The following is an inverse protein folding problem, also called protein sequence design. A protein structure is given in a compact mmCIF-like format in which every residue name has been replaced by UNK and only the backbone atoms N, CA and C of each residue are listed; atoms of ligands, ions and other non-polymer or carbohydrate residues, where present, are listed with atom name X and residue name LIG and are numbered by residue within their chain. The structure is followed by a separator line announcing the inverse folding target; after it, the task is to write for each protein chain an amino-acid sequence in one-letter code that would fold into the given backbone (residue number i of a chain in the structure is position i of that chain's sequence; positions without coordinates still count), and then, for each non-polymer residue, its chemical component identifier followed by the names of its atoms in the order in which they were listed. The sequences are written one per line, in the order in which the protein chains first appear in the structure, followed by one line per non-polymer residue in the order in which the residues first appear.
data_IF_314161073540
#
_entry.id   IF_314161073540
#
_cell.length_a   1.000
_cell.length_b   1.000
_cell.length_c   1.000
_cell.angle_alpha   90.00
_cell.angle_beta   90.00
_cell.angle_gamma   90.00
#
_symmetry.space_group_name_H-M   'P 1'
#
loop_
_entity.id
_entity.type
_entity.pdbx_description
1 polymer ?
#
# COMPACT_ATOMS: atom_id res chain seq x y z
N UNK A 1 18.37 0.38 12.09
CA UNK A 1 18.18 1.50 11.15
C UNK A 1 16.72 1.34 10.77
N UNK A 2 15.83 2.69 11.29
CA UNK A 2 14.30 2.14 10.68
C UNK A 2 14.00 3.93 10.54
N UNK A 3 13.02 4.14 9.58
CA UNK A 3 12.44 5.51 9.29
C UNK A 3 10.82 5.86 9.82
N UNK A 4 10.36 7.07 9.55
CA UNK A 4 9.28 7.59 9.82
C UNK A 4 9.19 8.09 8.29
N UNK A 5 8.07 7.73 8.05
CA UNK A 5 7.38 8.90 7.33
C UNK A 5 5.92 8.54 6.85
N UNK A 6 5.11 9.75 6.82
CA UNK A 6 3.33 9.80 6.57
C UNK A 6 3.25 9.37 5.09
N UNK A 7 1.99 8.44 5.37
CA UNK A 7 1.76 7.16 4.66
C UNK A 7 0.78 8.65 3.58
N UNK A 8 0.79 8.95 2.36
CA UNK A 8 0.04 9.74 2.12
C UNK A 8 -1.39 9.45 1.22
N UNK A 9 -1.61 8.20 1.21
CA UNK A 9 -2.66 7.28 1.10
C UNK A 9 -2.38 6.88 -0.48
N UNK A 10 -1.43 7.66 -1.11
CA UNK A 10 -1.54 7.61 -2.36
C UNK A 10 -1.83 8.85 -3.28
N UNK A 11 -1.44 10.18 -2.45
CA UNK A 11 -2.11 11.50 -2.52
C UNK A 11 -1.35 12.67 -3.26
N UNK A 12 -0.14 11.81 -3.01
CA UNK A 12 1.30 12.45 -3.11
C UNK A 12 2.78 11.54 -3.09
N UNK A 13 3.80 12.10 -3.68
CA UNK A 13 4.94 11.24 -3.10
C UNK A 13 5.09 11.05 -1.85
N UNK A 14 5.68 9.77 -1.15
CA UNK A 14 5.54 10.16 0.17
C UNK A 14 6.92 10.53 0.61
N UNK A 15 7.14 11.43 1.42
CA UNK A 15 8.12 12.19 2.23
C UNK A 15 8.66 11.25 3.54
N UNK A 16 10.11 11.43 3.31
CA UNK A 16 10.85 10.53 4.67
C UNK A 16 11.27 11.85 5.53
N UNK A 17 10.75 11.39 6.64
CA UNK A 17 10.92 12.69 7.74
C UNK A 17 11.76 12.51 8.72
N UNK A 18 12.10 11.07 9.35
CA UNK A 18 12.74 11.10 10.35
C UNK A 18 13.61 9.52 9.42
N UNK A 19 15.01 9.72 9.87
CA UNK A 19 15.76 8.64 9.91
C UNK A 19 16.66 7.89 10.80
N UNK A 20 16.32 7.08 11.39
CA UNK A 20 17.21 6.76 12.61
C UNK A 20 18.06 5.08 12.37
N UNK A 21 19.41 6.08 13.17
CA UNK A 21 20.57 5.08 13.15
C UNK A 21 20.67 4.53 14.39
N UNK A 22 20.94 3.51 15.25
CA UNK A 22 21.54 3.12 15.99
C UNK A 22 22.61 2.48 15.94
N UNK A 23 23.83 2.95 16.83
CA UNK A 23 24.36 1.91 17.29
C UNK A 23 24.81 1.76 18.76
N UNK A 24 25.69 0.40 19.28
CA UNK A 24 25.31 0.32 20.60
C UNK A 24 25.61 1.19 22.12
N UNK A 25 26.00 2.54 21.53
CA UNK A 25 26.63 3.53 22.47
C UNK A 25 25.75 4.78 22.17
N UNK A 26 24.75 4.81 20.87
CA UNK A 26 24.10 5.99 20.91
C UNK A 26 23.43 5.34 19.81
N UNK A 27 22.14 6.46 19.37
CA UNK A 27 21.28 6.84 18.69
C UNK A 27 21.17 8.48 17.99
N UNK A 28 21.19 8.02 16.32
CA UNK A 28 21.32 9.58 15.81
C UNK A 28 19.67 9.55 14.96
N UNK A 29 18.83 10.22 15.14
CA UNK A 29 17.62 10.71 14.57
C UNK A 29 18.09 11.78 13.94
N UNK A 30 17.79 11.63 12.44
CA UNK A 30 18.32 12.27 11.43
C UNK A 30 16.96 13.00 10.98
N UNK A 31 16.78 14.37 10.66
CA UNK A 31 15.40 15.19 10.46
C UNK A 31 15.91 15.26 8.87
N UNK A 32 15.06 14.08 7.85
CA UNK A 32 15.32 13.96 6.82
C UNK A 32 14.67 15.44 5.55
N UNK A 33 13.95 16.13 6.61
CA UNK A 33 12.90 17.42 5.87
C UNK A 33 14.69 18.41 5.92
N UNK A 34 14.68 18.59 7.31
CA UNK A 34 16.26 19.55 7.30
C UNK A 34 17.21 19.08 6.21
N UNK A 35 17.84 17.79 6.21
CA UNK A 35 18.64 17.57 5.88
C UNK A 35 18.98 17.24 4.25
N UNK A 36 17.50 17.51 3.93
CA UNK A 36 17.21 17.58 2.21
C UNK A 36 17.29 18.66 1.63
N UNK A 37 16.95 19.74 2.89
CA UNK A 37 17.72 21.31 2.25
C UNK A 37 19.14 21.95 2.49
N UNK A 38 19.73 21.29 3.38
CA UNK A 38 21.15 21.48 4.03
C UNK A 38 22.31 20.58 3.35
N UNK A 39 21.75 19.58 3.07
CA UNK A 39 23.20 18.66 2.94
C UNK A 39 23.12 18.76 1.30
N UNK A 40 24.93 18.46 1.02
CA UNK A 40 25.02 18.57 -0.37
C UNK A 40 25.37 17.18 -0.87
N UNK A 41 25.44 17.00 -2.30
CA UNK A 41 25.55 15.96 -2.88
C UNK A 41 27.23 14.72 -2.30
N UNK A 42 27.48 15.74 -1.80
CA UNK A 42 28.58 15.09 -1.39
C UNK A 42 28.70 14.67 -0.18
N UNK A 43 27.89 15.21 1.31
CA UNK A 43 27.41 14.93 2.39
C UNK A 43 26.90 13.56 2.42
N UNK A 44 25.72 13.38 1.31
CA UNK A 44 24.54 12.34 0.93
C UNK A 44 26.12 10.93 0.46
N UNK A 45 26.71 11.17 -0.45
CA UNK A 45 27.60 10.52 -0.72
C UNK A 45 28.25 9.84 0.04
N UNK A 46 28.81 10.69 1.31
CA UNK A 46 29.38 10.32 1.99
C UNK A 46 28.92 9.30 3.16
N UNK A 47 27.49 9.67 3.74
CA UNK A 47 26.57 9.02 4.45
C UNK A 47 26.42 7.47 3.56
N UNK A 48 26.53 6.93 2.08
CA UNK A 48 26.15 6.36 1.40
C UNK A 48 27.05 5.23 1.65
N UNK A 49 28.35 5.89 1.19
CA UNK A 49 29.60 5.01 1.04
C UNK A 49 30.41 4.68 1.83
N UNK A 50 30.59 5.59 3.24
CA UNK A 50 30.96 5.08 4.61
C UNK A 50 29.91 4.29 5.53
N UNK A 51 28.37 4.33 5.29
CA UNK A 51 27.34 4.17 6.58
C UNK A 51 26.83 2.85 5.45
N UNK A 52 26.21 3.51 4.65
CA UNK A 52 25.05 2.56 4.02
C UNK A 52 25.52 1.53 2.66
N UNK A 53 26.45 1.56 2.17
CA UNK A 53 27.53 0.56 1.38
C UNK A 53 27.93 -0.24 1.65
N UNK A 54 28.90 0.68 2.96
CA UNK A 54 29.92 -0.24 3.65
C UNK A 54 29.34 -1.54 3.95
N UNK A 55 29.92 -2.64 3.12
CA UNK A 55 29.94 -4.07 3.47
C UNK A 55 30.21 -4.78 4.71
N UNK A 56 31.46 -3.99 5.62
CA UNK A 56 31.85 -4.12 6.59
C UNK A 56 31.07 -4.04 8.08
N UNK A 57 30.15 -3.40 7.18
CA UNK A 57 29.03 -2.63 8.72
C UNK A 57 27.60 -3.51 8.22
N UNK A 58 27.38 -4.17 9.21
CA UNK A 58 26.56 -5.22 9.28
C UNK A 58 25.22 -3.71 9.69
N UNK A 59 24.20 -4.00 8.82
CA UNK A 59 22.75 -3.00 8.97
C UNK A 59 22.13 -3.85 9.77
N UNK A 60 20.94 -3.55 10.87
CA UNK A 60 19.69 -4.37 10.92
C UNK A 60 18.58 -3.72 10.68
N UNK A 61 17.69 -4.05 10.16
CA UNK A 61 16.12 -3.42 9.75
C UNK A 61 15.30 -4.51 10.40
N UNK A 62 13.88 -3.77 10.08
CA UNK A 62 12.88 -4.41 10.27
C UNK A 62 11.69 -4.18 9.04
N UNK A 63 11.48 -5.02 8.36
CA UNK A 63 10.59 -4.90 7.11
C UNK A 63 10.90 -3.65 6.24
N UNK A 64 12.37 -3.55 6.25
CA UNK A 64 13.08 -1.73 5.75
C UNK A 64 13.64 -1.89 4.49
N UNK A 65 12.48 -2.67 3.72
CA UNK A 65 12.97 -2.63 1.96
C UNK A 65 12.09 -1.43 1.46
N UNK A 66 11.03 -0.94 2.45
CA UNK A 66 10.46 0.80 1.73
C UNK A 66 11.05 1.70 2.29
N UNK A 67 12.17 1.25 3.77
CA UNK A 67 12.89 2.78 4.24
C UNK A 67 13.82 2.81 3.08
N UNK A 68 14.81 1.67 2.84
CA UNK A 68 15.59 1.93 2.04
C UNK A 68 15.48 2.51 0.79
N UNK A 69 14.34 2.40 0.12
CA UNK A 69 13.84 3.15 -1.02
C UNK A 69 13.70 4.58 -0.62
N UNK A 70 13.11 4.84 0.13
CA UNK A 70 12.63 6.23 0.49
C UNK A 70 14.04 6.85 0.74
N UNK A 71 14.91 6.42 1.43
CA UNK A 71 16.10 6.98 1.67
C UNK A 71 16.75 7.24 0.25
N UNK A 72 16.96 6.51 -0.33
CA UNK A 72 17.21 6.20 -1.75
C UNK A 72 16.77 7.29 -2.45
N UNK A 73 15.72 7.78 -2.50
CA UNK A 73 14.81 8.36 -3.29
C UNK A 73 15.34 10.09 -2.56
N UNK A 74 15.71 10.37 -1.29
CA UNK A 74 15.52 11.47 -0.54
C UNK A 74 17.10 12.04 -0.71
N UNK A 75 18.54 11.25 -0.82
CA UNK A 75 19.15 11.59 -1.30
C UNK A 75 20.08 11.78 -2.37
N UNK A 76 19.24 11.34 -3.79
CA UNK A 76 19.82 11.43 -5.19
C UNK A 76 21.00 10.99 -5.14
N UNK A 77 21.48 10.07 -4.39
CA UNK A 77 22.93 9.16 -5.06
C UNK A 77 22.61 7.67 -5.57
N UNK A 78 22.30 8.15 -7.20
CA UNK A 78 22.03 6.74 -8.03
C UNK A 78 23.20 5.82 -7.62
N UNK A 79 24.28 5.65 -7.67
CA UNK A 79 25.30 4.83 -7.25
C UNK A 79 25.92 3.84 -6.00
N UNK A 80 24.46 3.98 -5.54
CA UNK A 80 25.39 2.89 -3.97
C UNK A 80 24.12 2.27 -3.58
N UNK A 81 24.28 1.30 -3.54
CA UNK A 81 23.19 0.18 -2.93
C UNK A 81 23.51 -0.79 -1.70
N UNK A 82 22.56 0.11 -0.62
CA UNK A 82 22.73 -0.58 0.43
C UNK A 82 23.24 -2.16 0.57
N UNK A 83 24.61 -2.40 1.19
CA UNK A 83 25.45 -3.81 1.26
C UNK A 83 24.90 -4.65 2.95
N UNK A 84 25.15 -6.07 2.94
CA UNK A 84 24.97 -6.23 4.80
C UNK A 84 23.74 -5.55 5.68
N UNK A 85 22.64 -6.38 4.76
CA UNK A 85 21.98 -5.87 4.94
C UNK A 85 21.24 -6.80 6.05
N UNK A 86 20.44 -7.03 7.06
CA UNK A 86 19.57 -8.01 7.74
C UNK A 86 18.43 -7.43 7.85
N UNK A 87 16.96 -8.31 7.55
CA UNK A 87 15.93 -7.94 7.74
C UNK A 87 14.76 -8.68 9.05
N UNK A 88 15.11 -8.26 9.73
CA UNK A 88 14.83 -9.04 11.29
C UNK A 88 13.14 -9.52 10.89
N UNK A 89 12.37 -8.78 10.42
CA UNK A 89 11.42 -9.42 9.76
C UNK A 89 10.69 -10.95 9.00
N UNK A 90 11.78 -10.96 8.04
CA UNK A 90 11.97 -12.33 7.37
C UNK A 90 12.24 -13.23 8.51
N UNK A 91 13.49 -12.80 9.38
CA UNK A 91 14.14 -13.47 10.41
C UNK A 91 13.16 -14.38 11.05
N UNK A 92 11.90 -13.32 11.78
CA UNK A 92 11.50 -13.34 13.10
C UNK A 92 10.11 -14.99 12.37
N UNK A 93 9.69 -14.46 11.50
CA UNK A 93 9.15 -16.06 10.89
C UNK A 93 10.00 -17.45 10.75
N UNK A 94 10.79 -17.46 10.12
CA UNK A 94 11.61 -18.63 10.46
C UNK A 94 12.18 -19.22 11.71
N UNK A 95 12.31 -18.04 13.17
CA UNK A 95 12.81 -18.40 14.31
C UNK A 95 11.71 -19.36 14.76
N UNK A 96 10.14 -18.51 14.73
CA UNK A 96 8.60 -19.35 15.26
C UNK A 96 8.51 -20.43 14.40
N UNK A 97 9.23 -20.87 13.70
CA UNK A 97 8.49 -22.10 12.66
C UNK A 97 9.78 -23.07 13.10
N UNK A 98 11.13 -23.03 12.76
CA UNK A 98 12.19 -23.86 13.15
C UNK A 98 12.93 -23.63 14.31
N UNK A 99 12.83 -22.54 14.76
CA UNK A 99 14.00 -22.81 16.04
C UNK A 99 12.86 -22.11 17.50
N UNK A 100 11.61 -22.38 17.68
CA UNK A 100 10.70 -22.10 18.47
C UNK A 100 10.73 -21.81 19.91
N UNK A 101 12.31 -22.51 20.42
CA UNK A 101 13.21 -22.09 21.80
C UNK A 101 13.77 -21.46 22.21
N UNK A 102 14.41 -20.38 20.65
CA UNK A 102 15.00 -19.34 20.93
C UNK A 102 14.27 -18.38 21.15
N UNK A 103 13.02 -18.37 20.88
CA UNK A 103 11.86 -17.33 21.84
C UNK A 103 11.90 -17.64 23.08
N UNK A 104 11.59 -16.48 23.86
CA UNK A 104 10.71 -16.15 25.19
C UNK A 104 9.28 -16.96 25.17
N UNK A 105 8.77 -17.76 25.90
CA UNK A 105 7.53 -17.64 26.05
C UNK A 105 6.18 -16.80 26.50
N UNK A 106 5.42 -16.70 25.37
CA UNK A 106 4.57 -15.50 26.02
C UNK A 106 3.13 -16.61 26.70
N UNK A 107 3.01 -15.05 27.66
CA UNK A 107 1.88 -15.27 28.35
C UNK A 107 0.65 -15.08 27.88
N UNK A 108 -0.36 -16.30 27.90
CA UNK A 108 -2.10 -15.77 27.36
C UNK A 108 -2.34 -14.71 28.15
N UNK A 109 -1.94 -13.90 28.82
CA UNK A 109 -2.81 -13.31 29.26
C UNK A 109 -2.58 -11.76 28.71
N UNK A 110 -1.13 -11.47 28.07
CA UNK A 110 -1.14 -10.51 27.31
C UNK A 110 -1.43 -10.17 25.98
N UNK A 111 -1.37 -8.79 26.36
CA UNK A 111 -2.35 -8.01 25.06
C UNK A 111 -1.45 -8.87 23.48
N UNK A 112 -2.41 -8.54 22.47
CA UNK A 112 -1.75 -9.35 21.09
C UNK A 112 -1.13 -7.76 20.46
N UNK A 113 -0.04 -8.34 20.62
CA UNK A 113 1.02 -7.25 19.76
C UNK A 113 1.16 -8.22 18.22
N UNK A 114 1.57 -7.09 17.28
CA UNK A 114 1.86 -7.76 15.78
C UNK A 114 3.48 -7.14 15.40
N UNK A 115 4.22 -7.79 14.82
CA UNK A 115 5.19 -6.91 14.13
C UNK A 115 6.64 -7.02 14.66
N UNK A 116 7.23 -5.56 14.67
CA UNK A 116 8.40 -5.59 15.76
C UNK A 116 8.26 -5.15 17.36
N UNK A 117 6.95 -4.74 17.53
CA UNK A 117 6.99 -5.13 18.81
C UNK A 117 6.60 -6.23 19.51
N UNK A 118 5.74 -7.37 18.41
CA UNK A 118 5.87 -8.50 18.92
C UNK A 118 7.26 -9.35 18.99
N UNK A 119 8.57 -9.53 17.41
CA UNK A 119 9.64 -9.79 17.72
C UNK A 119 9.99 -9.36 19.24
N UNK A 120 10.43 -8.29 19.38
CA UNK A 120 10.43 -7.49 20.56
C UNK A 120 10.27 -7.89 22.12
N UNK A 121 8.43 -8.35 21.93
CA UNK A 121 8.29 -9.01 23.30
C UNK A 121 8.70 -10.50 22.92
N UNK A 122 8.72 -11.02 21.96
CA UNK A 122 8.91 -12.51 21.66
C UNK A 122 10.68 -12.91 22.11
N UNK A 123 11.34 -12.05 22.03
CA UNK A 123 12.83 -12.06 22.48
C UNK A 123 13.50 -10.78 23.76
N UNK A 124 12.86 -9.82 23.76
CA UNK A 124 13.57 -9.53 24.69
C UNK A 124 12.11 -9.84 26.21
N UNK A 125 11.49 -9.85 25.88
CA UNK A 125 10.31 -10.15 26.94
C UNK A 125 9.04 -8.59 27.35
N UNK A 126 9.98 -7.79 26.57
CA UNK A 126 8.25 -6.53 26.34
C UNK A 126 7.94 -6.28 25.52
N UNK A 127 6.94 -5.99 24.93
CA UNK A 127 6.50 -5.06 23.61
C UNK A 127 6.82 -3.32 23.63
N UNK A 128 7.13 -3.11 22.66
CA UNK A 128 7.74 -1.66 22.25
C UNK A 128 6.10 -0.87 22.37
N UNK A 129 6.19 0.21 22.64
CA UNK A 129 4.99 1.24 22.96
C UNK A 129 4.64 1.52 21.27
N UNK A 130 3.48 1.55 20.96
CA UNK A 130 3.01 2.15 19.94
C UNK A 130 2.13 3.37 20.03
N UNK A 131 2.19 4.22 20.39
CA UNK A 131 1.46 5.74 20.72
C UNK A 131 1.50 6.20 19.52
N UNK A 132 3.27 6.30 19.02
CA UNK A 132 3.76 7.45 18.25
C UNK A 132 3.88 7.08 16.74
N UNK A 133 3.23 5.58 16.71
CA UNK A 133 3.41 4.43 15.26
C UNK A 133 3.01 5.76 14.33
N UNK A 134 1.34 6.96 14.77
CA UNK A 134 0.95 7.55 13.33
C UNK A 134 0.73 8.69 14.14
N UNK A 135 1.72 9.70 15.08
CA UNK A 135 2.13 10.93 15.44
C UNK A 135 2.29 11.48 13.71
N UNK A 136 2.01 12.75 13.96
CA UNK A 136 2.42 14.00 13.05
C UNK A 136 4.62 13.80 13.22
N UNK A 137 4.75 13.34 12.04
CA UNK A 137 6.66 13.00 11.82
C UNK A 137 6.90 14.41 11.16
N UNK A 138 6.03 15.06 10.47
CA UNK A 138 6.96 15.91 9.83
C UNK A 138 6.50 17.62 10.71
N UNK A 139 5.92 17.47 11.32
CA UNK A 139 5.79 18.65 13.00
C UNK A 139 7.35 18.60 13.70
N UNK A 140 7.14 20.22 13.50
CA UNK A 140 8.62 20.35 14.25
C UNK A 140 8.54 21.36 15.41
N UNK A 141 9.42 21.43 16.19
CA UNK A 141 9.96 20.44 16.74
C UNK A 141 9.23 18.98 17.37
N UNK A 142 10.30 17.85 16.88
CA UNK A 142 9.29 16.90 17.63
C UNK A 142 9.38 16.59 18.87
N UNK A 143 8.33 15.75 19.26
CA UNK A 143 8.13 16.12 21.16
C UNK A 143 8.98 15.09 21.56
N UNK A 144 9.98 15.38 22.92
CA UNK A 144 10.11 14.04 23.78
C UNK A 144 9.54 12.78 23.40
N UNK A 145 8.21 12.02 23.29
CA UNK A 145 7.84 11.13 23.16
C UNK A 145 7.84 10.57 21.43
N UNK A 146 8.01 11.39 20.65
CA UNK A 146 8.17 11.17 19.27
C UNK A 146 9.74 10.54 19.50
N UNK A 147 10.59 11.21 19.82
CA UNK A 147 12.04 11.62 19.84
C UNK A 147 12.49 9.89 20.63
N UNK A 148 11.95 9.96 21.95
CA UNK A 148 12.17 8.26 22.63
C UNK A 148 11.49 6.92 21.78
N UNK A 149 10.30 7.19 21.10
CA UNK A 149 9.64 6.30 20.23
C UNK A 149 10.53 5.99 19.57
N UNK A 150 11.39 7.04 17.98
CA UNK A 150 12.20 6.49 17.24
C UNK A 150 13.42 5.81 17.01
N UNK A 151 14.00 6.47 18.79
CA UNK A 151 15.04 6.06 19.05
C UNK A 151 14.79 4.83 19.67
N UNK A 152 13.61 3.87 20.05
CA UNK A 152 13.72 3.04 20.68
C UNK A 152 13.49 1.67 19.32
N UNK A 153 12.42 2.27 17.89
CA UNK A 153 12.72 1.47 17.01
C UNK A 153 13.38 1.49 16.29
N UNK A 154 14.62 1.82 16.38
CA UNK A 154 16.33 1.52 15.75
C UNK A 154 17.15 0.53 16.69
N UNK A 155 16.99 1.31 18.36
CA UNK A 155 17.76 0.76 19.30
C UNK A 155 17.69 -1.06 19.59
N UNK A 156 16.29 -1.16 19.80
CA UNK A 156 16.01 -2.29 19.80
C UNK A 156 16.33 -3.81 18.95
N UNK A 157 16.23 -3.05 18.07
CA UNK A 157 17.02 -4.18 16.62
C UNK A 157 18.54 -4.62 17.11
N UNK A 158 19.13 -3.77 17.70
CA UNK A 158 20.34 -4.22 18.11
C UNK A 158 20.40 -5.19 19.48
N UNK A 159 19.74 -4.69 20.59
CA UNK A 159 19.11 -5.92 21.36
C UNK A 159 18.14 -7.12 21.07
N UNK A 160 17.29 -7.15 20.41
CA UNK A 160 16.91 -8.55 19.89
C UNK A 160 18.22 -9.14 18.98
N UNK A 161 19.33 -8.23 17.92
CA UNK A 161 20.17 -9.59 17.47
C UNK A 161 21.35 -9.96 18.58
N UNK A 162 21.39 -8.83 19.72
CA UNK A 162 22.25 -9.50 20.99
C UNK A 162 21.81 -10.57 21.79
N UNK A 163 20.88 -10.95 21.87
CA UNK A 163 19.72 -11.59 22.43
C UNK A 163 19.39 -13.05 22.27
N UNK A 164 19.32 -12.92 20.98
CA UNK A 164 18.95 -13.45 19.71
C UNK A 164 20.70 -14.57 19.58
N UNK A 165 21.42 -14.06 19.40
CA UNK A 165 23.15 -14.36 19.36
C UNK A 165 23.57 -15.07 20.77
N UNK A 166 23.17 -14.43 21.85
CA UNK A 166 23.30 -15.05 22.61
C UNK A 166 22.51 -16.76 23.41
N UNK A 167 21.11 -16.66 22.64
CA UNK A 167 20.18 -17.56 22.76
C UNK A 167 20.78 -18.90 22.32
N UNK A 168 20.96 -18.00 20.64
CA UNK A 168 21.65 -19.66 19.60
C UNK A 168 23.11 -20.18 19.92
N UNK A 169 24.04 -19.06 20.68
CA UNK A 169 25.29 -19.76 20.89
C UNK A 169 24.91 -20.79 22.09
N UNK A 170 24.25 -20.49 23.10
CA UNK A 170 24.19 -21.06 24.19
C UNK A 170 23.49 -23.18 23.94
N UNK A 171 22.88 -23.11 22.45
CA UNK A 171 22.38 -23.90 21.90
C UNK A 171 23.28 -24.76 20.36
N UNK A 172 24.28 -24.03 20.74
CA UNK A 172 25.65 -24.65 19.48
C UNK A 172 24.88 -24.26 18.30
N UNK A 173 23.87 -23.20 17.92
CA UNK A 173 23.96 -22.27 16.98
C UNK A 173 24.40 -21.19 16.13
N UNK A 174 25.09 -21.54 14.98
CA UNK A 174 25.74 -20.40 14.24
C UNK A 174 24.24 -19.41 14.10
N UNK A 175 24.33 -18.33 14.77
CA UNK A 175 23.51 -17.12 14.08
C UNK A 175 23.45 -17.04 12.73
N UNK A 176 24.71 -16.61 12.12
CA UNK A 176 25.00 -16.01 11.03
C UNK A 176 24.56 -17.03 9.91
N UNK A 177 25.08 -18.69 9.97
CA UNK A 177 24.15 -19.36 9.19
C UNK A 177 22.99 -19.63 8.94
N UNK A 178 22.13 -18.91 9.90
CA UNK A 178 20.55 -18.61 9.82
C UNK A 178 20.16 -17.81 8.60
N UNK A 179 20.73 -16.14 9.06
CA UNK A 179 20.72 -15.32 8.07
C UNK A 179 21.42 -15.63 6.67
N UNK A 180 22.28 -16.22 6.46
CA UNK A 180 22.90 -16.48 5.20
C UNK A 180 21.61 -17.58 4.36
N UNK A 181 20.51 -18.55 5.15
CA UNK A 181 19.58 -19.41 4.75
C UNK A 181 18.27 -18.27 4.30
N UNK A 182 18.43 -16.67 4.64
CA UNK A 182 17.57 -15.86 3.95
C UNK A 182 17.34 -14.66 3.18
N UNK A 183 18.93 -15.11 2.57
CA UNK A 183 19.39 -13.99 1.53
C UNK A 183 19.12 -14.63 0.04
N UNK A 184 18.29 -13.90 -0.80
CA UNK A 184 17.78 -13.86 -1.84
C UNK A 184 19.03 -14.21 -3.04
N UNK A 185 20.05 -15.57 -2.90
CA UNK A 185 20.41 -16.00 -3.98
C UNK A 185 21.48 -16.99 -3.74
N UNK A 186 20.98 -18.45 -3.91
CA UNK A 186 21.82 -19.79 -4.66
C UNK A 186 21.10 -20.69 -4.40
N UNK A 187 19.74 -21.06 -5.01
CA UNK A 187 19.17 -22.15 -5.87
C UNK A 187 19.52 -22.81 -6.80
N UNK A 188 20.85 -23.52 -6.92
CA UNK A 188 21.06 -24.12 -8.32
C UNK A 188 20.39 -25.51 -8.19
N UNK A 189 18.54 -25.46 -8.39
CA UNK A 189 17.87 -26.45 -9.08
C UNK A 189 17.24 -26.62 -10.01
N UNK A 190 17.74 -27.31 -11.05
CA UNK A 190 17.36 -27.57 -12.48
C UNK A 190 15.53 -27.42 -12.77
N UNK A 191 15.07 -26.50 -13.22
CA UNK A 191 13.93 -26.16 -13.99
C UNK A 191 13.34 -27.47 -14.54
N UNK A 192 13.04 -28.46 -13.91
CA UNK A 192 11.80 -29.03 -14.93
C UNK A 192 10.86 -28.06 -15.20
N UNK A 193 10.84 -27.82 -16.49
CA UNK A 193 9.31 -26.91 -17.17
C UNK A 193 8.29 -28.20 -17.59
N UNK A 194 7.60 -28.06 -16.58
CA UNK A 194 6.04 -28.46 -16.60
C UNK A 194 5.12 -27.81 -17.49
N UNK A 195 5.38 -27.62 -18.89
CA UNK A 195 4.18 -27.29 -19.28
C UNK A 195 2.87 -27.62 -19.18
N UNK A 196 2.45 -26.65 -18.52
CA UNK A 196 0.59 -27.06 -18.13
C UNK A 196 -0.29 -26.22 -19.16
N UNK A 197 -0.45 -26.41 -20.58
CA UNK A 197 -1.48 -25.70 -21.30
C UNK A 197 -2.44 -24.62 -20.42
N UNK A 198 -2.14 -23.26 -20.72
CA UNK A 198 -2.63 -22.16 -19.89
C UNK A 198 -3.64 -21.70 -20.57
N UNK A 199 -4.30 -22.10 -21.69
CA UNK A 199 -5.10 -21.36 -22.98
C UNK A 199 -6.48 -21.55 -23.13
N UNK A 200 -7.04 -22.36 -22.18
CA UNK A 200 -8.81 -22.22 -22.41
C UNK A 200 -9.68 -21.69 -21.03
N UNK A 201 -8.73 -20.07 -20.59
CA UNK A 201 -9.66 -19.78 -19.72
C UNK A 201 -9.23 -17.98 -19.68
N UNK A 202 -8.73 -17.36 -20.76
CA UNK A 202 -8.39 -16.20 -20.60
C UNK A 202 -8.72 -15.57 -21.70
N UNK A 203 -9.79 -14.23 -21.27
CA UNK A 203 -10.28 -13.09 -22.23
C UNK A 203 -8.90 -12.81 -23.29
N UNK A 204 -9.64 -13.59 -24.56
CA UNK A 204 -8.05 -12.80 -25.58
C UNK A 204 -8.65 -11.37 -26.16
N UNK A 205 -9.23 -10.82 -25.95
CA UNK A 205 -9.48 -9.24 -26.61
C UNK A 205 -10.33 -8.38 -24.75
N UNK A 206 -10.23 -7.23 -25.30
CA UNK A 206 -10.48 -6.48 -23.85
C UNK A 206 -11.71 -6.16 -23.19
N UNK A 207 -11.45 -6.41 -21.99
CA UNK A 207 -13.09 -6.94 -21.23
C UNK A 207 -13.60 -5.83 -20.30
N UNK A 208 -15.24 -5.54 -20.89
CA UNK A 208 -15.19 -3.97 -20.08
C UNK A 208 -15.00 -4.38 -18.57
N UNK A 209 -14.95 -3.87 -17.66
CA UNK A 209 -14.72 -3.97 -16.23
C UNK A 209 -16.01 -4.75 -15.49
N UNK A 210 -16.79 -5.03 -15.88
CA UNK A 210 -18.20 -5.29 -15.67
C UNK A 210 -17.78 -7.01 -16.15
N UNK A 211 -17.58 -7.83 -16.99
CA UNK A 211 -17.17 -9.06 -17.25
C UNK A 211 -15.95 -9.42 -16.23
N UNK A 212 -14.90 -8.63 -16.04
CA UNK A 212 -13.99 -8.86 -15.23
C UNK A 212 -13.55 -8.70 -13.70
N UNK A 213 -13.85 -9.69 -13.03
CA UNK A 213 -14.68 -9.05 -11.54
C UNK A 213 -13.40 -10.26 -10.99
N UNK A 214 -12.61 -9.28 -9.60
CA UNK A 214 -11.49 -9.63 -8.47
C UNK A 214 -11.75 -9.28 -7.35
N UNK A 215 -11.11 -10.56 -6.62
CA UNK A 215 -10.52 -10.51 -5.63
C UNK A 215 -9.26 -10.53 -4.98
N UNK A 216 -8.69 -9.29 -4.14
CA UNK A 216 -7.34 -9.43 -4.40
C UNK A 216 -7.32 -9.51 -2.55
N UNK A 217 -6.04 -10.09 -1.85
CA UNK A 217 -5.46 -10.18 -0.28
C UNK A 217 -5.24 -9.24 -0.10
N UNK A 218 -4.71 -9.77 1.01
CA UNK A 218 -3.97 -8.08 2.21
C UNK A 218 -3.13 -8.12 1.41
N UNK A 219 -2.02 -9.23 0.65
CA UNK A 219 -0.83 -8.91 0.20
C UNK A 219 -0.70 -7.85 -1.22
N UNK A 220 -1.99 -7.47 -1.97
CA UNK A 220 -1.81 -7.24 -3.02
C UNK A 220 -2.99 -5.63 -3.23
N UNK A 221 -3.37 -5.48 -1.68
CA UNK A 221 -4.13 -4.29 -1.79
C UNK A 221 -4.02 -3.16 -2.48
N UNK A 222 -2.44 -2.67 -2.59
CA UNK A 222 -2.21 -1.50 -3.24
C UNK A 222 -2.78 -1.92 -5.24
N UNK A 223 -2.33 -3.45 -5.89
CA UNK A 223 -2.75 -3.53 -6.69
C UNK A 223 -4.33 -3.29 -6.86
N UNK A 224 -5.14 -3.81 -6.04
CA UNK A 224 -6.69 -4.01 -6.21
C UNK A 224 -6.92 -2.12 -6.36
N UNK A 225 -6.21 -1.49 -5.42
CA UNK A 225 -6.96 0.26 -5.60
C UNK A 225 -6.58 0.34 -6.96
N UNK A 226 -5.14 -0.16 -7.79
CA UNK A 226 -5.18 0.40 -8.87
C UNK A 226 -6.30 -0.18 -9.90
N UNK A 227 -6.63 -1.37 -9.71
CA UNK A 227 -7.87 -2.20 -10.52
C UNK A 227 -8.89 -1.44 -10.44
N UNK A 228 -9.37 -1.17 -9.29
CA UNK A 228 -10.77 -0.25 -8.85
C UNK A 228 -10.74 1.48 -9.94
N UNK A 229 -9.23 2.01 -9.80
CA UNK A 229 -9.07 2.98 -10.76
C UNK A 229 -9.02 2.53 -12.23
N UNK A 230 -8.82 1.96 -12.77
CA UNK A 230 -9.18 1.11 -14.15
C UNK A 230 -10.94 0.60 -14.22
N UNK A 231 -11.69 1.05 -13.34
CA UNK A 231 -12.77 0.66 -12.72
C UNK A 231 -13.44 -0.74 -12.99
N UNK A 232 -12.13 -2.19 -13.06
CA UNK A 232 -12.61 -3.33 -12.58
C UNK A 232 -13.31 -3.23 -11.26
N UNK A 233 -14.45 -3.94 -11.08
CA UNK A 233 -14.72 -4.50 -10.04
C UNK A 233 -13.76 -5.11 -8.90
N UNK A 234 -13.42 -4.53 -7.87
CA UNK A 234 -12.05 -5.50 -7.02
C UNK A 234 -12.63 -5.49 -5.73
N UNK A 235 -13.18 -6.67 -5.10
CA UNK A 235 -13.01 -6.48 -3.62
C UNK A 235 -11.78 -6.82 -3.43
N UNK A 236 -11.16 -6.06 -1.97
CA UNK A 236 -10.24 -6.01 -1.54
C UNK A 236 -10.19 -6.65 0.29
N UNK A 237 -9.92 -7.46 0.13
CA UNK A 237 -9.72 -8.41 1.75
C UNK A 237 -8.84 -7.12 2.85
N UNK A 238 -9.67 -6.83 3.78
CA UNK A 238 -9.08 -6.03 4.92
C UNK A 238 -7.88 -6.79 5.91
N UNK A 239 -7.49 -6.47 6.63
CA UNK A 239 -6.14 -7.11 7.21
C UNK A 239 -6.33 -7.98 8.20
N UNK A 240 -7.97 -8.16 8.97
CA UNK A 240 -8.55 -8.59 9.15
C UNK A 240 -9.25 -10.31 8.86
N UNK A 241 -8.91 -10.21 7.58
CA UNK A 241 -10.01 -10.98 6.70
C UNK A 241 -9.14 -12.49 6.56
N UNK A 242 -9.41 -13.87 6.79
CA UNK A 242 -8.19 -14.65 5.73
C UNK A 242 -8.52 -14.56 4.93
N UNK A 243 -7.53 -15.37 4.31
CA UNK A 243 -7.26 -15.69 2.35
C UNK A 243 -8.26 -16.34 2.18
N UNK A 244 -9.11 -17.51 3.06
CA UNK A 244 -9.82 -18.14 2.68
C UNK A 244 -11.21 -17.65 1.83
N UNK A 245 -11.61 -16.59 2.82
CA UNK A 245 -13.30 -16.07 2.24
C UNK A 245 -12.45 -15.04 0.94
N UNK A 246 -11.13 -15.04 -0.03
CA UNK A 246 -11.02 -14.96 -1.30
C UNK A 246 -11.20 -15.89 -2.08
N UNK A 247 -11.29 -17.42 -1.81
CA UNK A 247 -12.15 -18.61 -2.18
C UNK A 247 -13.20 -18.57 -2.51
N UNK A 248 -14.08 -18.15 -1.20
CA UNK A 248 -15.38 -18.35 -1.23
C UNK A 248 -16.49 -17.14 -1.89
N UNK A 249 -15.81 -15.95 -1.82
CA UNK A 249 -16.38 -14.47 -2.59
C UNK A 249 -16.01 -15.10 -3.85
N UNK A 250 -14.62 -16.06 -4.67
CA UNK A 250 -14.35 -15.95 -5.94
C UNK A 250 -15.21 -17.05 -6.43
N UNK A 251 -15.67 -18.04 -5.74
CA UNK A 251 -16.41 -19.47 -6.12
C UNK A 251 -17.93 -18.50 -6.33
N UNK A 252 -18.50 -18.06 -5.35
CA UNK A 252 -20.19 -17.05 -4.88
C UNK A 252 -20.31 -16.09 -6.23
N UNK A 253 -19.16 -15.09 -6.96
CA UNK A 253 -19.39 -14.11 -7.03
C UNK A 253 -19.08 -14.25 -8.66
N UNK A 254 -18.42 -15.28 -9.03
CA UNK A 254 -17.33 -15.85 -10.46
C UNK A 254 -16.64 -14.75 -10.46
N UNK A 255 -15.55 -14.45 -9.52
CA UNK A 255 -14.39 -13.63 -9.55
C UNK A 255 -13.01 -14.51 -9.61
N UNK A 256 -12.38 -13.98 -10.10
CA UNK A 256 -11.03 -14.37 -10.10
C UNK A 256 -10.16 -14.17 -8.96
N UNK A 257 -9.04 -14.66 -8.20
CA UNK A 257 -8.53 -13.99 -7.08
C UNK A 257 -6.87 -13.85 -7.43
N UNK A 258 -6.89 -12.80 -7.00
CA UNK A 258 -5.38 -12.18 -6.88
C UNK A 258 -4.46 -12.66 -5.87
N UNK A 259 -3.05 -13.10 -5.55
CA UNK A 259 -2.38 -13.26 -4.31
C UNK A 259 -1.60 -13.55 -4.49
N UNK A 260 -0.51 -13.63 -3.77
CA UNK A 260 1.25 -14.14 -3.63
C UNK A 260 1.49 -15.12 -3.05
N UNK A 261 3.04 -15.60 -2.71
CA UNK A 261 3.49 -16.54 -1.59
C UNK A 261 2.80 -17.99 -1.50
N UNK A 262 2.70 -18.18 -0.03
CA UNK A 262 2.18 -19.15 0.23
C UNK A 262 0.70 -19.37 0.17
N UNK A 263 -0.01 -18.20 0.06
CA UNK A 263 -1.06 -17.97 0.28
C UNK A 263 -1.80 -18.31 -1.38
N UNK A 264 -1.18 -18.43 -2.54
CA UNK A 264 -1.16 -18.47 -3.52
C UNK A 264 -1.38 -20.14 -4.03
N UNK A 265 -0.37 -20.75 -3.36
CA UNK A 265 0.31 -22.40 -3.50
C UNK A 265 -1.07 -22.85 -3.22
N UNK A 266 -1.63 -22.47 -2.02
CA UNK A 266 -2.93 -22.99 -1.34
C UNK A 266 -4.07 -23.02 -2.00
N UNK A 267 -4.53 -21.73 -2.45
CA UNK A 267 -5.62 -21.04 -2.92
C UNK A 267 -5.77 -22.00 -3.98
N UNK A 268 -4.66 -21.74 -4.83
CA UNK A 268 -5.30 -21.97 -6.23
C UNK A 268 -5.71 -23.53 -6.87
N UNK A 269 -5.54 -24.65 -5.05
CA UNK A 269 -5.95 -25.75 -5.25
C UNK A 269 -6.98 -26.07 -5.34
N UNK A 270 -8.17 -24.85 -4.75
CA UNK A 270 -9.32 -24.75 -4.15
C UNK A 270 -10.53 -23.99 -5.50
N UNK A 271 -9.43 -23.64 -6.63
CA UNK A 271 -10.21 -22.81 -7.98
C UNK A 271 -9.84 -22.91 -8.98
N UNK A 272 -10.80 -23.05 -10.09
CA UNK A 272 -10.52 -23.72 -11.51
C UNK A 272 -9.65 -23.42 -12.38
N UNK A 273 -8.62 -23.89 -12.85
CA UNK A 273 -7.62 -23.31 -13.48
C UNK A 273 -7.37 -21.82 -14.16
N UNK A 274 -7.13 -21.14 -14.22
CA UNK A 274 -7.00 -19.94 -14.85
C UNK A 274 -7.69 -18.99 -13.88
N UNK A 275 -7.90 -19.08 -12.90
CA UNK A 275 -8.92 -18.70 -11.65
C UNK A 275 -8.49 -17.75 -10.51
N UNK A 276 -7.13 -18.30 -10.48
CA UNK A 276 -5.72 -17.92 -9.43
C UNK A 276 -4.81 -17.60 -9.94
N UNK A 277 -4.18 -16.12 -9.89
CA UNK A 277 -2.76 -15.33 -10.15
C UNK A 277 -2.07 -15.03 -9.25
N UNK A 278 -0.41 -16.10 -9.38
CA UNK A 278 0.53 -15.30 -8.38
C UNK A 278 0.97 -13.68 -8.79
N UNK A 279 0.95 -13.26 -8.13
CA UNK A 279 1.64 -11.78 -7.91
C UNK A 279 3.04 -11.71 -7.32
N UNK A 280 3.57 -10.94 -7.93
CA UNK A 280 5.11 -10.72 -7.31
C UNK A 280 4.99 -9.43 -6.39
N UNK A 281 4.88 -9.36 -5.15
CA UNK A 281 4.72 -8.39 -4.15
C UNK A 281 6.15 -7.73 -4.00
N UNK A 282 7.66 -8.03 -4.56
CA UNK A 282 8.17 -7.18 -4.65
C UNK A 282 8.13 -5.92 -5.17
N UNK A 283 7.35 -5.96 -6.61
CA UNK A 283 6.80 -4.72 -7.78
C UNK A 283 6.07 -4.08 -7.02
N UNK A 284 6.36 -2.49 -7.40
CA UNK A 284 5.49 -1.76 -6.73
C UNK A 284 4.25 -1.93 -7.42
N UNK A 285 3.30 -1.40 -6.77
CA UNK A 285 1.65 -1.51 -6.88
C UNK A 285 1.71 -1.73 -8.64
N UNK A 286 1.91 -0.83 -9.34
CA UNK A 286 2.12 0.09 -10.76
C UNK A 286 2.35 -1.11 -11.47
N UNK A 287 3.57 -1.35 -11.72
CA UNK A 287 4.47 -2.57 -11.97
C UNK A 287 3.63 -3.82 -12.03
N UNK A 288 3.08 -4.39 -10.91
CA UNK A 288 2.04 -5.19 -10.45
C UNK A 288 0.82 -5.29 -11.55
N UNK A 289 0.58 -4.22 -11.46
CA UNK A 289 -0.59 -3.85 -12.68
C UNK A 289 -0.28 -4.41 -14.43
N UNK A 290 0.76 -3.60 -14.32
CA UNK A 290 1.20 -3.78 -16.01
C UNK A 290 1.75 -5.38 -16.33
N UNK A 291 2.12 -6.04 -15.08
CA UNK A 291 2.61 -7.29 -15.54
C UNK A 291 1.24 -8.38 -15.25
N UNK A 292 0.16 -7.72 -14.50
CA UNK A 292 -0.96 -8.65 -14.23
C UNK A 292 -1.47 -8.45 -15.90
N UNK A 293 -1.73 -7.61 -15.99
CA UNK A 293 -2.35 -7.08 -17.30
C UNK A 293 -1.55 -7.36 -18.94
N UNK A 294 -0.64 -7.64 -18.93
CA UNK A 294 0.51 -8.40 -19.91
C UNK A 294 0.28 -10.07 -19.77
N UNK A 295 0.86 -10.54 -18.43
CA UNK A 295 0.23 -11.97 -18.26
C UNK A 295 -1.25 -12.17 -18.64
N UNK A 296 -2.34 -11.54 -18.63
CA UNK A 296 -3.59 -12.01 -18.48
C UNK A 296 -4.45 -11.65 -19.73
N UNK A 297 -3.70 -10.90 -20.68
CA UNK A 297 -4.33 -9.79 -21.96
C UNK A 297 -5.15 -8.99 -22.00
N UNK A 298 -5.30 -8.55 -20.84
CA UNK A 298 -6.19 -7.32 -20.17
C UNK A 298 -5.83 -5.71 -20.91
N UNK A 299 -7.28 -5.58 -21.39
CA UNK A 299 -6.96 -4.32 -21.75
C UNK A 299 -7.87 -2.93 -21.09
N UNK A 300 -7.33 -1.93 -21.23
CA UNK A 300 -8.20 -0.86 -19.99
C UNK A 300 -8.98 0.04 -20.90
N UNK A 301 -9.99 0.28 -20.73
CA UNK A 301 -11.29 1.10 -22.18
C UNK A 301 -10.73 2.63 -21.54
N UNK A 302 -10.42 3.73 -21.62
CA UNK A 302 -9.96 5.03 -21.14
C UNK A 302 -11.57 5.50 -20.36
N UNK A 303 -12.05 5.07 -21.40
CA UNK A 303 -14.07 5.67 -20.60
C UNK A 303 -14.22 5.17 -19.21
N UNK A 304 -13.78 3.80 -18.61
CA UNK A 304 -14.23 2.80 -17.61
C UNK A 304 -12.93 3.52 -16.60
N UNK A 305 -12.08 4.93 -16.86
CA UNK A 305 -11.70 4.99 -15.65
C UNK A 305 -12.34 5.82 -14.66
N UNK A 306 -12.01 5.94 -13.43
CA UNK A 306 -12.70 6.29 -12.45
C UNK A 306 -14.57 5.90 -12.45
N UNK A 307 -14.61 4.92 -13.17
CA UNK A 307 -16.44 4.30 -12.63
C UNK A 307 -16.35 3.64 -11.55
N UNK A 308 -15.53 3.59 -10.83
CA UNK A 308 -15.75 2.82 -9.61
C UNK A 308 -14.33 3.62 -8.57
N UNK A 309 -15.36 3.65 -7.03
CA UNK A 309 -15.05 4.01 -5.95
C UNK A 309 -13.47 3.35 -5.53
N UNK A 310 -12.31 3.72 -5.59
CA UNK A 310 -11.23 3.20 -5.27
C UNK A 310 -10.93 2.64 -3.71
N UNK A 311 -11.79 3.51 -2.76
CA UNK A 311 -12.12 2.91 -1.43
C UNK A 311 -13.34 1.76 -0.94
N UNK A 312 -14.84 1.98 -1.66
CA UNK A 312 -15.60 0.93 -1.43
C UNK A 312 -15.83 0.64 -2.45
N UNK A 313 -15.67 0.43 -3.75
CA UNK A 313 -15.75 -0.11 -5.02
C UNK A 313 -16.76 -0.12 -5.64
N UNK A 314 -17.75 0.46 -4.97
CA UNK A 314 -19.24 0.71 -5.48
C UNK A 314 -18.91 1.76 -7.06
N UNK A 315 -19.76 1.79 -7.97
CA UNK A 315 -20.20 2.24 -9.29
C UNK A 315 -21.04 3.50 -9.39
N UNK A 316 -21.25 3.87 -8.07
CA UNK A 316 -22.04 4.84 -8.55
C UNK A 316 -21.80 6.64 -7.94
N UNK A 317 -21.18 7.45 -8.59
CA UNK A 317 -21.09 8.96 -8.60
C UNK A 317 -21.66 9.51 -8.48
N UNK A 318 -22.21 10.83 -7.66
CA UNK A 318 -23.00 11.68 -7.67
C UNK A 318 -21.96 12.77 -8.32
N UNK A 319 -22.02 13.17 -9.54
CA UNK A 319 -21.07 14.49 -9.89
C UNK A 319 -21.78 15.49 -9.38
N UNK A 320 -20.91 16.48 -8.77
CA UNK A 320 -21.35 17.47 -7.87
C UNK A 320 -20.57 18.67 -8.59
N UNK A 321 -21.51 19.70 -8.68
CA UNK A 321 -20.54 21.05 -9.00
C UNK A 321 -19.63 21.49 -8.31
N UNK A 322 -18.62 22.30 -9.23
CA UNK A 322 -17.76 22.99 -8.36
C UNK A 322 -18.20 24.09 -6.85
N UNK A 323 -19.28 24.44 -7.58
CA UNK A 323 -20.09 25.75 -6.78
C UNK A 323 -20.91 25.08 -5.52
N UNK A 324 -21.21 24.03 -5.56
CA UNK A 324 -21.85 23.14 -4.59
C UNK A 324 -21.04 22.50 -4.15
N UNK A 325 -19.85 22.04 -4.37
CA UNK A 325 -18.97 21.33 -3.72
C UNK A 325 -18.17 22.37 -2.93
N UNK A 326 -17.86 23.41 -3.37
CA UNK A 326 -17.82 24.59 -2.20
C UNK A 326 -18.43 24.87 -1.08
N UNK A 327 -20.15 25.07 -1.68
CA UNK A 327 -20.85 25.37 -0.70
C UNK A 327 -20.75 24.51 0.74
N UNK A 328 -20.82 23.46 0.19
CA UNK A 328 -20.51 22.18 1.32
C UNK A 328 -19.07 22.02 2.17
N UNK A 329 -18.29 22.85 1.79
CA UNK A 329 -17.23 22.53 2.24
C UNK A 329 -17.52 23.74 3.35
N UNK A 330 -18.06 24.65 3.22
CA UNK A 330 -18.29 25.92 3.84
C UNK A 330 -19.04 25.47 4.67
N UNK A 331 -20.00 25.10 5.04
CA UNK A 331 -20.96 24.59 4.97
C UNK A 331 -20.35 23.64 6.72
N UNK A 332 -19.92 22.55 5.88
CA UNK A 332 -19.10 21.84 7.14
C UNK A 332 -18.11 22.45 8.13
N UNK A 333 -16.97 23.25 7.31
CA UNK A 333 -16.60 24.03 8.19
C UNK A 333 -16.85 24.94 9.30
N UNK A 334 -18.14 25.03 9.13
CA UNK A 334 -19.10 26.03 10.27
C UNK A 334 -19.40 25.17 11.06
N UNK A 335 -20.18 24.06 10.45
CA UNK A 335 -20.93 22.86 11.25
C UNK A 335 -19.79 22.57 12.61
N UNK A 336 -18.63 22.44 12.45
CA UNK A 336 -17.29 22.14 13.25
C UNK A 336 -17.24 23.34 14.34
N UNK A 337 -17.94 24.81 14.30
CA UNK A 337 -17.35 25.79 15.23
C UNK A 337 -18.64 25.83 16.06
N UNK A 338 -19.71 25.54 16.21
CA UNK A 338 -20.74 25.58 16.74
C UNK A 338 -22.46 26.51 16.26
N UNK A 339 -23.07 25.94 16.57
CA UNK A 339 -24.62 26.31 15.85
C UNK A 339 -24.71 27.75 15.32
N UNK A 340 -25.23 27.26 13.94
CA UNK A 340 -25.86 28.69 13.08
C UNK A 340 -27.26 28.64 13.16
N UNK A 341 -28.31 29.59 13.59
CA UNK A 341 -29.27 30.11 13.28
C UNK A 341 -30.04 30.51 11.76
N UNK A 342 -31.19 30.27 11.36
CA UNK A 342 -31.87 30.29 10.38
C UNK A 342 -31.46 31.60 9.50
N UNK A 343 -31.11 31.48 8.88
CA UNK A 343 -31.72 31.90 7.50
C UNK A 343 -31.52 31.21 6.00
N UNK A 344 -32.81 31.39 4.78
CA UNK A 344 -32.88 31.55 3.90
C UNK A 344 -32.91 30.10 2.63
N UNK A 345 -33.79 29.96 2.87
CA UNK A 345 -34.34 28.15 2.27
C UNK A 345 -33.95 28.70 0.57
N UNK A 346 -33.26 29.12 -0.27
CA UNK A 346 -33.07 28.31 -1.36
C UNK A 346 -32.89 26.63 -1.33
N UNK A 347 -32.89 25.74 -2.04
CA UNK A 347 -33.06 24.66 -2.54
C UNK A 347 -31.78 23.47 -2.22
N UNK A 348 -30.64 23.51 -0.83
CA UNK A 348 -29.85 23.00 -0.24
C UNK A 348 -29.90 21.65 -0.54
N UNK A 349 -30.54 21.36 -1.91
CA UNK A 349 -30.82 19.61 -2.02
C UNK A 349 -30.61 19.37 -3.18
N UNK A 350 -29.78 18.71 -3.63
CA UNK A 350 -29.38 18.39 -5.21
C UNK A 350 -30.29 16.56 -5.31
N UNK A 351 -30.94 16.89 -6.51
CA UNK A 351 -31.10 15.31 -6.89
C UNK A 351 -30.20 14.99 -7.96
N UNK A 352 -30.05 13.58 -7.83
CA UNK A 352 -29.01 13.10 -9.35
C UNK A 352 -30.25 11.62 -9.80
N UNK A 353 -30.98 11.17 -8.41
CA UNK A 353 -31.73 9.80 -9.22
C UNK A 353 -32.88 9.44 -8.33
N UNK A 354 -33.32 8.92 -8.26
CA UNK A 354 -34.29 8.20 -7.79
C UNK A 354 -33.90 7.65 -6.72
N UNK A 355 -33.94 8.12 -5.40
CA UNK A 355 -33.61 7.77 -4.13
C UNK A 355 -32.32 8.20 -3.78
N UNK A 356 -31.74 9.12 -4.76
CA UNK A 356 -30.39 10.00 -4.48
C UNK A 356 -30.49 11.73 -4.60
N UNK A 357 -30.44 12.17 -3.39
CA UNK A 357 -30.10 13.52 -3.30
C UNK A 357 -29.15 13.21 -2.34
N UNK A 358 -28.48 14.88 -2.18
CA UNK A 358 -27.47 15.40 -1.41
C UNK A 358 -27.92 17.22 -0.83
N UNK A 359 -28.07 16.65 0.36
CA UNK A 359 -28.04 17.94 1.52
C UNK A 359 -26.86 18.77 1.29
N UNK A 360 -26.97 19.39 0.57
CA UNK A 360 -25.47 20.09 0.85
C UNK A 360 -25.10 20.91 2.17
N UNK A 361 -26.07 21.57 3.22
CA UNK A 361 -25.93 21.77 4.50
C UNK A 361 -25.34 20.78 5.46
N UNK A 362 -25.93 20.02 5.47
CA UNK A 362 -25.85 19.11 6.59
C UNK A 362 -24.77 17.99 5.58
N UNK A 363 -24.66 18.17 4.54
CA UNK A 363 -23.10 17.45 3.68
C UNK A 363 -23.82 15.57 3.58
N UNK A 364 -25.09 15.50 3.76
CA UNK A 364 -25.40 13.81 3.39
C UNK A 364 -26.58 13.77 2.55
N UNK A 365 -26.07 12.77 2.09
CA UNK A 365 -26.97 11.69 0.92
C UNK A 365 -28.22 11.61 1.32
N UNK A 366 -29.08 11.39 0.94
CA UNK A 366 -30.77 10.60 1.21
C UNK A 366 -30.08 9.12 1.87
N UNK A 367 -29.45 8.61 1.80
CA UNK A 367 -29.09 7.10 2.74
C UNK A 367 -28.78 7.41 3.77
N UNK A 368 -27.67 8.87 4.20
CA UNK A 368 -27.09 9.05 5.75
C UNK A 368 -25.93 8.83 5.19
N UNK A 369 -25.14 8.45 3.85
CA UNK A 369 -23.67 9.04 3.68
C UNK A 369 -23.34 10.57 3.49
N UNK A 370 -22.29 10.63 4.75
CA UNK A 370 -21.37 11.66 4.47
C UNK A 370 -20.69 12.42 3.76
N UNK A 371 -20.59 13.27 3.08
CA UNK A 371 -19.46 14.00 2.36
C UNK A 371 -18.35 14.03 2.44
N UNK A 372 -16.99 13.32 2.54
CA UNK A 372 -15.74 13.54 2.59
C UNK A 372 -15.02 14.29 1.95
N UNK A 373 -15.01 15.87 2.42
CA UNK A 373 -14.62 17.13 1.72
C UNK A 373 -14.00 18.33 2.77
N UNK A 374 -13.59 17.49 4.18
CA UNK A 374 -12.80 18.00 4.97
C UNK A 374 -11.47 18.09 4.24
N UNK A 375 -10.77 19.16 4.38
CA UNK A 375 -9.34 19.45 3.90
C UNK A 375 -9.27 19.55 2.48
N UNK A 376 -10.32 20.11 1.73
CA UNK A 376 -10.08 20.60 0.27
C UNK A 376 -10.08 22.04 0.63
N UNK A 377 -8.88 22.34 0.07
CA UNK A 377 -8.72 24.17 -0.40
C UNK A 377 -8.96 24.68 -1.57
N UNK A 378 -10.03 25.06 -1.67
CA UNK A 378 -10.85 25.59 -3.21
C UNK A 378 -10.26 26.82 -3.74
N UNK A 379 -9.25 26.78 -3.08
CA UNK A 379 -8.09 28.46 -3.89
C UNK A 379 -6.90 27.10 -5.15
N UNK A 380 -6.42 26.06 -4.92
CA UNK A 380 -6.06 25.17 -5.08
C UNK A 380 -6.83 24.41 -6.31
N UNK A 381 -8.33 24.52 -5.92
CA UNK A 381 -9.17 23.34 -7.24
C UNK A 381 -9.67 24.64 -7.80
N UNK A 382 -9.44 25.81 -8.07
CA UNK A 382 -10.33 26.70 -9.32
C UNK A 382 -10.62 26.20 -10.71
N UNK A 383 -9.67 24.68 -11.04
CA UNK A 383 -9.59 24.64 -12.71
C UNK A 383 -10.69 23.57 -12.44
N UNK A 384 -11.28 23.01 -11.13
CA UNK A 384 -11.77 21.86 -11.20
C UNK A 384 -13.62 21.89 -11.49
N UNK A 385 -14.06 21.29 -12.74
CA UNK A 385 -15.77 21.60 -12.80
C UNK A 385 -16.55 20.98 -12.06
N UNK A 386 -15.99 19.84 -12.10
CA UNK A 386 -17.05 18.51 -11.58
C UNK A 386 -16.41 17.42 -10.34
N UNK A 387 -17.17 17.67 -8.97
CA UNK A 387 -16.48 16.50 -8.34
C UNK A 387 -17.40 15.00 -8.68
N UNK A 388 -16.87 13.55 -8.24
CA UNK A 388 -17.03 12.47 -8.42
C UNK A 388 -17.19 12.65 -6.75
N UNK A 389 -18.41 12.19 -5.96
CA UNK A 389 -18.84 12.01 -5.30
C UNK A 389 -19.32 10.37 -4.83
N UNK A 390 -18.38 9.63 -3.95
CA UNK A 390 -19.04 8.52 -4.14
C UNK A 390 -20.60 8.28 -2.98
N UNK A 391 -21.68 7.88 -3.75
CA UNK A 391 -22.60 7.70 -2.73
C UNK A 391 -22.81 6.77 -1.40
N UNK A 392 -22.18 5.94 -1.66
CA UNK A 392 -22.22 4.82 -0.30
C UNK A 392 -20.56 5.36 0.80
N UNK A 393 -19.65 5.82 0.34
CA UNK A 393 -18.72 6.06 1.56
C UNK A 393 -18.67 7.56 1.36
N UNK A 394 -18.80 8.67 0.85
CA UNK A 394 -18.83 9.72 0.29
C UNK A 394 -17.45 10.26 -0.17
N UNK A 395 -16.84 9.53 -0.10
CA UNK A 395 -14.54 9.91 -0.76
C UNK A 395 -15.31 10.64 -2.20
N UNK A 396 -14.88 12.08 -2.26
CA UNK A 396 -14.48 12.69 -3.77
C UNK A 396 -13.42 12.61 -4.32
N UNK A 397 -13.53 12.82 -5.51
CA UNK A 397 -12.59 12.64 -6.51
C UNK A 397 -13.07 13.78 -7.86
N UNK A 398 -12.23 14.42 -8.17
CA UNK A 398 -11.73 15.02 -9.53
C UNK A 398 -10.91 14.74 -10.52
N UNK A 399 -10.89 15.01 -11.54
CA UNK A 399 -10.15 15.12 -13.01
C UNK A 399 -8.91 16.03 -12.67
N UNK A 400 -8.08 16.34 -11.44
CA UNK A 400 -6.81 17.11 -11.46
C UNK A 400 -5.49 16.19 -11.31
N UNK A 401 -4.60 16.93 -11.42
CA UNK A 401 -3.13 16.69 -11.87
C UNK A 401 -2.79 14.98 -11.79
N UNK A 402 -3.33 14.19 -10.57
CA UNK A 402 -3.35 13.44 -10.08
C UNK A 402 -3.98 12.02 -11.08
N UNK A 403 -5.27 12.34 -11.48
CA UNK A 403 -5.78 12.16 -12.12
C UNK A 403 -5.34 12.18 -14.08
N UNK A 404 -4.30 13.10 -14.52
CA UNK A 404 -3.52 13.68 -15.38
C UNK A 404 -2.31 12.26 -15.55
N UNK A 405 -1.26 12.43 -14.56
CA UNK A 405 -0.28 11.20 -13.59
C UNK A 405 -0.92 9.89 -13.92
N UNK A 406 -2.16 9.84 -13.82
CA UNK A 406 -2.67 8.34 -13.79
C UNK A 406 -2.40 7.62 -14.91
N UNK A 407 -3.50 8.71 -15.47
CA UNK A 407 -3.97 8.34 -17.69
C UNK A 407 -2.79 8.23 -17.71
N UNK A 408 -1.57 9.38 -17.85
CA UNK A 408 -0.28 9.32 -17.95
C UNK A 408 0.72 7.78 -18.09
N UNK A 409 0.48 7.57 -16.68
CA UNK A 409 1.02 6.13 -16.08
C UNK A 409 0.60 4.87 -16.76
N UNK A 410 -0.69 4.82 -16.59
CA UNK A 410 -1.58 3.58 -17.94
C UNK A 410 -1.16 3.57 -18.88
N UNK A 411 -0.86 4.68 -19.53
CA UNK A 411 -0.30 4.96 -20.92
C UNK A 411 1.02 4.17 -20.99
N UNK A 412 1.88 4.77 -20.48
CA UNK A 412 3.34 4.24 -20.15
C UNK A 412 3.42 2.81 -20.03
N UNK A 413 2.52 2.53 -19.11
CA UNK A 413 2.76 0.83 -19.01
C UNK A 413 1.88 0.12 -20.21
N UNK A 414 1.54 1.07 -20.95
CA UNK A 414 0.70 -0.17 -22.33
C UNK A 414 -0.45 -0.48 -21.76
N UNK A 415 -1.42 0.07 -21.06
CA UNK A 415 -2.49 -1.36 -20.45
C UNK A 415 -3.72 0.25 -20.91
N UNK A 416 -4.00 1.06 -21.23
CA UNK A 416 -4.59 1.90 -22.02
C UNK A 416 -5.07 1.58 -23.54
N UNK A 417 -5.91 0.85 -23.87
CA UNK A 417 -6.51 1.49 -25.23
C UNK A 417 -7.22 2.70 -25.12
N UNK A 418 -6.86 3.04 -26.97
CA UNK A 418 -7.89 4.45 -27.07
C UNK A 418 -9.00 3.76 -27.39
N UNK A 419 -9.12 2.61 -28.02
CA UNK A 419 -10.51 1.86 -28.84
C UNK A 419 -10.74 0.44 -28.17
N UNK A 420 -11.77 0.45 -28.42
CA UNK A 420 -12.36 -1.49 -28.09
C UNK A 420 -11.41 -1.87 -29.41
N UNK A 421 -10.68 -2.67 -29.58
CA UNK A 421 -10.12 -3.58 -30.52
C UNK A 421 -10.99 -4.19 -31.71
N UNK A 422 -11.03 -3.61 -32.71
CA UNK A 422 -11.42 -3.93 -33.94
C UNK A 422 -11.32 -5.46 -33.49
N UNK A 423 -12.54 -5.88 -33.29
CA UNK A 423 -12.36 -7.48 -33.40
C UNK A 423 -12.73 -7.95 -34.97
N UNK A 424 -11.45 -8.48 -35.65
CA UNK A 424 -11.48 -8.95 -36.90
C UNK A 424 -12.13 -10.12 -36.45
N UNK A 425 -13.55 -10.56 -37.01
CA UNK A 425 -14.28 -11.54 -37.27
C UNK A 425 -13.24 -12.33 -38.20
N UNK A 426 -13.10 -13.68 -38.27
CA UNK A 426 -12.40 -14.43 -39.41
C UNK A 426 -13.69 -15.12 -40.00
N UNK A 427 -14.24 -14.48 -41.02
CA UNK A 427 -15.64 -15.04 -41.87
C UNK A 427 -16.39 -14.11 -42.10
N UNK A 428 -15.85 -13.12 -42.57
CA UNK A 428 -16.33 -12.95 -44.45
C UNK A 428 -16.08 -13.02 -45.50
N UNK A 429 -15.55 -13.75 -46.27
CA UNK A 429 -15.53 -14.03 -47.18
C UNK A 429 -16.47 -13.74 -48.19
N UNK A 430 -15.95 -12.50 -49.01
CA UNK A 430 -16.53 -11.88 -50.24
C UNK A 430 -17.73 -12.95 -51.07
N UNK A 431 -18.96 -13.00 -50.98
CA UNK A 431 -19.61 -13.40 -52.18
C UNK A 431 -21.06 -12.40 -52.14
#
# INVERSE_FOLDING_TARGET
MDAEWQPTMGLGPTRLSVFQLAARDRVYILDMLALSETLTEKDWDLLYTEVLAASYIKKLGYGIADDIKLVMETAQSPHAMFDNVVDLSKFAQKLQKDYPTLLKPVNAESMPSKGLSELTRLVLGRPLNKDEQCSDWENRPLREAQLKYAALDAFCLLQIYDELHSAARKKKLDLEDLFEGVQPGAESGQAKRCAVNEDRARPQHPVPGAEFRVVVDTMVQGLGRYLRLCGIDTIVLGNGEHHDQAVKIAQKEGRVVITSGAPYERLKQYLAPGRCFNMDTSLPAQEQLRKYCSSTKLWFVKRNLLTRCVACNVSRYALVAHADMRQLCEFQAIADRQVLGSSTVETLTRNYWAGCSLNLRSGLFSNGTRVQCGGLSFERLGGVETFYVCTSCGKVYWEGSHHIKLKEQMRLANVLSCDAPVVDVPGSSAD
#
